data_IF_293737993436
#
_entry.id   IF_293737993436
#
_cell.length_a   1.000
_cell.length_b   1.000
_cell.length_c   1.000
_cell.angle_alpha   90.00
_cell.angle_beta   90.00
_cell.angle_gamma   90.00
#
_symmetry.space_group_name_H-M   'P 1'
#
loop_
_entity.id
_entity.type
_entity.pdbx_description
1 polymer ?
#
# COMPACT_ATOMS: atom_id res chain seq x y z
N UNK A 1 -17.59 24.60 -20.81
CA UNK A 1 -17.91 23.10 -20.73
C UNK A 1 -18.33 23.01 -19.26
N UNK A 2 -19.91 22.50 -19.39
CA UNK A 2 -20.30 22.27 -17.96
C UNK A 2 -20.02 20.11 -18.03
N UNK A 3 -19.32 20.24 -17.25
CA UNK A 3 -19.00 18.28 -16.52
C UNK A 3 -20.24 18.04 -15.64
N UNK A 4 -20.54 17.11 -16.13
CA UNK A 4 -21.57 16.16 -15.53
C UNK A 4 -21.94 16.02 -14.09
N UNK A 5 -22.33 15.75 -13.28
CA UNK A 5 -22.19 15.38 -11.90
C UNK A 5 -21.93 14.21 -11.45
N UNK A 6 -22.73 13.51 -12.38
CA UNK A 6 -21.87 12.08 -12.39
C UNK A 6 -19.98 11.95 -12.83
N UNK A 7 -19.75 12.40 -13.22
CA UNK A 7 -18.26 12.47 -13.33
C UNK A 7 -17.25 13.37 -12.55
N UNK A 8 -18.08 14.40 -11.64
CA UNK A 8 -17.41 15.22 -9.93
C UNK A 8 -17.52 14.01 -9.10
N UNK A 9 -18.53 13.10 -8.92
CA UNK A 9 -18.20 11.72 -8.09
C UNK A 9 -16.92 11.11 -7.61
N UNK A 10 -16.62 10.61 -8.72
CA UNK A 10 -15.58 10.00 -8.81
C UNK A 10 -14.11 9.88 -8.99
N UNK A 11 -13.55 11.28 -9.38
CA UNK A 11 -12.53 11.56 -9.87
C UNK A 11 -12.38 12.92 -8.64
N UNK A 12 -13.15 13.38 -8.00
CA UNK A 12 -12.79 14.32 -6.94
C UNK A 12 -12.60 13.62 -5.55
N UNK A 13 -12.02 13.76 -4.53
CA UNK A 13 -11.87 13.13 -3.44
C UNK A 13 -12.87 13.61 -2.68
N UNK A 14 -13.32 12.72 -1.25
CA UNK A 14 -13.73 12.18 -0.79
C UNK A 14 -13.85 14.04 0.44
N UNK A 15 -14.40 14.71 0.74
CA UNK A 15 -14.34 15.77 1.13
C UNK A 15 -14.38 15.17 2.55
N UNK A 16 -13.61 14.56 4.36
CA UNK A 16 -14.07 15.06 5.33
C UNK A 16 -14.90 15.70 6.32
N UNK A 17 -15.42 15.51 6.81
CA UNK A 17 -16.43 15.94 8.00
C UNK A 17 -15.73 16.15 8.91
N UNK A 18 -14.69 15.03 8.98
CA UNK A 18 -13.70 14.57 10.73
C UNK A 18 -12.56 16.13 10.79
N UNK A 19 -12.33 16.96 9.44
CA UNK A 19 -11.45 17.94 10.11
C UNK A 19 -12.59 19.44 10.59
N UNK A 20 -13.81 18.97 10.68
CA UNK A 20 -15.12 20.53 10.96
C UNK A 20 -14.92 20.40 12.82
N UNK A 21 -14.98 21.00 13.17
CA UNK A 21 -15.28 21.04 14.54
C UNK A 21 -16.74 20.72 14.71
N UNK A 22 -16.73 20.25 16.08
CA UNK A 22 -18.43 20.23 16.72
C UNK A 22 -18.01 21.44 18.27
N UNK A 23 -19.23 21.90 18.27
CA UNK A 23 -19.03 23.28 19.04
C UNK A 23 -19.47 22.71 20.32
N UNK A 24 -18.55 23.29 21.39
CA UNK A 24 -18.34 22.70 22.51
C UNK A 24 -18.28 21.22 23.12
N UNK A 25 -17.88 20.73 22.34
CA UNK A 25 -17.53 19.15 22.45
C UNK A 25 -15.66 19.32 22.71
N UNK A 26 -15.29 18.84 23.38
CA UNK A 26 -14.06 18.61 23.20
C UNK A 26 -13.23 17.38 24.03
N UNK A 27 -12.43 16.40 23.72
CA UNK A 27 -12.23 14.91 23.87
C UNK A 27 -11.87 15.05 25.45
N UNK A 28 -12.26 14.00 26.18
CA UNK A 28 -12.12 13.37 27.31
C UNK A 28 -10.57 13.06 27.80
N UNK A 29 -9.59 13.66 28.25
CA UNK A 29 -8.11 13.13 28.51
C UNK A 29 -8.43 12.44 29.96
N UNK A 30 -7.48 11.14 29.44
CA UNK A 30 -7.43 10.03 30.50
C UNK A 30 -6.35 8.72 30.61
N UNK A 31 -6.51 8.04 30.81
CA UNK A 31 -5.59 6.82 31.07
C UNK A 31 -5.69 5.29 29.99
N UNK A 32 -4.94 4.96 28.76
CA UNK A 32 -5.39 4.29 28.32
C UNK A 32 -6.27 2.84 29.41
N UNK A 33 -6.52 2.83 30.55
CA UNK A 33 -7.08 2.06 31.63
C UNK A 33 -8.15 2.69 31.95
N UNK A 34 -8.82 3.60 31.82
CA UNK A 34 -9.74 4.53 31.93
C UNK A 34 -10.69 4.65 30.52
N UNK A 35 -9.62 4.85 29.45
CA UNK A 35 -10.55 4.59 28.43
C UNK A 35 -10.72 3.34 27.88
N UNK A 36 -10.64 2.36 28.23
CA UNK A 36 -10.97 1.18 27.73
C UNK A 36 -12.37 0.72 28.86
N UNK A 37 -12.42 1.62 29.91
CA UNK A 37 -13.41 1.60 30.81
C UNK A 37 -14.76 0.73 30.28
N UNK A 38 -14.87 1.78 29.53
CA UNK A 38 -15.86 1.89 28.88
C UNK A 38 -16.77 0.71 28.05
N UNK A 39 -15.51 0.12 26.80
CA UNK A 39 -16.00 -1.11 26.66
C UNK A 39 -16.89 -2.00 27.98
N UNK A 40 -17.63 -2.97 26.93
CA UNK A 40 -18.34 -3.75 26.84
C UNK A 40 -18.34 -4.98 26.66
N UNK A 41 -18.78 -6.03 27.04
CA UNK A 41 -18.74 -8.03 26.42
C UNK A 41 -19.45 -7.28 25.16
N UNK A 42 -19.34 -8.25 24.18
CA UNK A 42 -20.10 -8.10 22.54
C UNK A 42 -19.70 -6.88 21.69
N UNK A 43 -18.75 -5.89 22.47
CA UNK A 43 -18.16 -4.80 21.41
C UNK A 43 -17.58 -5.67 19.90
N UNK A 44 -18.53 -4.73 18.62
CA UNK A 44 -17.56 -4.56 17.49
C UNK A 44 -16.84 -3.51 17.16
N UNK A 45 -15.37 -3.54 16.66
CA UNK A 45 -14.24 -2.78 16.97
C UNK A 45 -13.67 -2.69 16.01
N UNK A 46 -12.94 -1.53 15.74
CA UNK A 46 -11.92 -1.62 14.09
C UNK A 46 -10.89 -1.12 14.77
N UNK A 47 -9.94 -1.57 14.07
CA UNK A 47 -8.49 -0.79 15.06
C UNK A 47 -7.79 -0.20 13.58
N UNK A 48 -7.16 0.42 14.00
CA UNK A 48 -6.06 1.64 12.95
C UNK A 48 -4.99 0.79 12.56
N UNK A 49 -4.57 0.46 11.42
CA UNK A 49 -3.59 -0.72 11.07
C UNK A 49 -2.36 0.27 10.55
N UNK A 50 -1.23 -1.06 10.29
CA UNK A 50 -0.09 -0.22 9.96
C UNK A 50 0.89 0.52 11.39
N UNK A 51 1.60 1.51 10.97
CA UNK A 51 2.01 2.62 11.73
C UNK A 51 1.04 3.31 12.73
N UNK A 52 0.05 3.14 12.39
CA UNK A 52 -0.99 3.63 13.60
C UNK A 52 -1.83 2.53 14.26
N UNK A 53 -1.13 1.61 14.75
CA UNK A 53 -1.45 0.74 15.31
C UNK A 53 -1.61 0.42 17.17
N UNK A 54 -2.65 1.01 17.72
CA UNK A 54 -2.90 1.98 19.19
C UNK A 54 -2.25 1.02 20.07
N UNK A 55 -1.11 0.35 20.21
CA UNK A 55 -0.51 -0.51 20.98
C UNK A 55 -1.04 -0.17 22.29
N UNK A 56 -1.18 0.86 23.11
CA UNK A 56 -0.98 0.87 24.19
C UNK A 56 -2.64 0.75 24.61
N UNK A 57 -3.46 0.91 24.08
CA UNK A 57 -4.98 0.98 24.46
C UNK A 57 -5.31 -0.76 24.14
N UNK A 58 -4.18 -1.28 22.91
CA UNK A 58 -4.31 -2.84 22.66
C UNK A 58 -3.75 -3.30 24.49
N UNK A 59 -3.02 -2.82 24.86
CA UNK A 59 -2.47 -3.67 26.32
C UNK A 59 -3.73 -3.85 26.83
N UNK A 60 -4.55 -2.42 27.34
CA UNK A 60 -5.32 -1.78 28.37
C UNK A 60 -6.55 -2.91 28.66
N UNK A 61 -7.28 -3.53 27.27
CA UNK A 61 -8.07 -4.07 27.30
C UNK A 61 -7.31 -5.92 27.44
N UNK A 62 -6.40 -6.04 27.05
CA UNK A 62 -5.80 -7.13 27.34
C UNK A 62 -5.98 -7.34 29.09
N UNK A 63 -5.44 -6.71 29.77
CA UNK A 63 -5.67 -6.78 30.83
C UNK A 63 -7.29 -6.95 31.86
N UNK A 64 -8.33 -5.95 30.86
CA UNK A 64 -9.37 -6.24 31.45
C UNK A 64 -9.74 -7.64 31.37
N UNK A 65 -9.44 -8.17 29.82
CA UNK A 65 -10.29 -9.80 29.85
C UNK A 65 -9.92 -10.74 30.47
N UNK A 66 -7.81 -10.67 31.02
CA UNK A 66 -7.68 -11.67 31.64
C UNK A 66 -7.75 -11.32 33.37
N UNK A 67 -8.14 -10.37 33.87
CA UNK A 67 -9.45 -10.00 35.06
C UNK A 67 -10.80 -10.34 34.81
N UNK A 68 -11.36 -11.07 33.68
CA UNK A 68 -12.02 -11.46 33.19
C UNK A 68 -13.36 -10.18 33.10
N UNK A 69 -13.60 -9.20 33.09
CA UNK A 69 -14.44 -7.95 33.13
C UNK A 69 -14.43 -7.60 31.75
N UNK A 70 -14.11 -8.59 30.79
CA UNK A 70 -14.50 -8.76 29.20
C UNK A 70 -14.50 -9.44 28.22
N UNK A 71 -15.80 -10.05 27.78
CA UNK A 71 -15.53 -11.13 26.68
C UNK A 71 -16.34 -11.10 24.96
N UNK A 72 -15.81 -11.78 24.15
CA UNK A 72 -16.92 -12.22 23.49
C UNK A 72 -16.88 -10.56 22.07
N UNK A 73 -15.69 -9.58 22.16
CA UNK A 73 -15.46 -8.63 21.40
C UNK A 73 -14.91 -8.74 19.93
N UNK A 74 -15.41 -8.97 18.83
CA UNK A 74 -15.16 -8.94 17.47
C UNK A 74 -14.40 -8.04 16.59
N UNK A 75 -13.62 -8.27 15.74
CA UNK A 75 -12.88 -7.36 15.29
C UNK A 75 -12.28 -7.34 13.63
N UNK A 76 -11.90 -6.03 13.56
CA UNK A 76 -11.55 -5.54 11.77
C UNK A 76 -10.69 -4.62 11.84
N UNK A 77 -9.83 -5.01 11.19
CA UNK A 77 -8.60 -4.31 10.96
C UNK A 77 -7.99 -4.80 9.47
N UNK A 78 -7.06 -4.13 8.65
CA UNK A 78 -6.07 -4.62 7.58
C UNK A 78 -4.56 -4.29 7.45
N UNK A 79 -3.87 -5.37 7.82
CA UNK A 79 -2.52 -5.30 7.59
C UNK A 79 -1.96 -4.26 8.95
N UNK A 80 -1.80 -5.03 9.93
CA UNK A 80 -1.40 -4.48 11.32
C UNK A 80 -0.09 -4.31 11.16
N UNK A 81 0.62 -3.47 12.46
CA UNK A 81 2.66 -3.85 12.04
C UNK A 81 2.87 -3.52 13.45
N UNK A 82 4.12 -4.42 14.37
CA UNK A 82 4.13 -4.85 15.61
C UNK A 82 3.55 -6.27 15.97
N UNK A 83 4.12 -6.02 17.60
CA UNK A 83 3.10 -7.23 18.23
C UNK A 83 1.74 -7.24 18.09
N UNK A 84 1.19 -7.86 18.25
CA UNK A 84 -0.18 -8.65 18.11
C UNK A 84 -1.01 -8.72 19.71
N UNK A 85 -1.17 -8.09 20.74
CA UNK A 85 -1.57 -9.00 21.34
C UNK A 85 -2.86 -9.83 21.66
N UNK A 86 -3.87 -8.59 20.42
CA UNK A 86 -5.11 -8.94 20.13
C UNK A 86 -5.49 -10.10 19.38
N UNK A 87 -4.71 -11.75 19.66
CA UNK A 87 -4.99 -12.90 19.20
C UNK A 87 -5.94 -12.82 20.80
N UNK A 88 -6.26 -12.31 21.62
CA UNK A 88 -7.44 -11.69 22.38
C UNK A 88 -7.74 -10.25 22.46
N UNK A 89 -9.19 -10.15 22.65
CA UNK A 89 -9.37 -8.49 21.58
C UNK A 89 -9.81 -7.18 21.95
N UNK A 90 -10.03 -6.28 20.51
CA UNK A 90 -9.14 -5.10 20.71
C UNK A 90 -10.78 -3.83 21.13
N UNK A 91 -10.56 -2.48 20.84
CA UNK A 91 -10.26 -1.46 21.51
C UNK A 91 -10.86 -0.21 20.91
N UNK A 92 -9.97 1.32 21.53
CA UNK A 92 -10.24 2.55 21.38
C UNK A 92 -8.83 3.82 20.76
N UNK A 93 -8.70 5.02 20.57
CA UNK A 93 -8.03 5.85 19.85
C UNK A 93 -6.79 6.45 20.78
N UNK A 94 -5.14 6.61 20.22
CA UNK A 94 -4.36 7.22 21.34
C UNK A 94 -3.67 8.34 20.29
N UNK A 95 -3.08 9.40 20.79
CA UNK A 95 -2.55 10.42 20.65
C UNK A 95 -0.64 10.23 20.49
N UNK A 96 -0.30 10.33 19.70
CA UNK A 96 1.49 10.21 19.91
C UNK A 96 2.64 11.24 19.11
N UNK A 97 2.89 12.04 20.06
CA UNK A 97 3.38 13.31 19.49
C UNK A 97 4.61 13.09 18.08
N UNK A 98 5.01 11.91 18.05
CA UNK A 98 6.33 11.52 17.20
C UNK A 98 5.70 11.14 16.06
N UNK A 99 4.28 10.46 15.89
CA UNK A 99 3.37 10.34 14.18
C UNK A 99 3.60 11.32 13.33
N UNK A 100 3.75 11.63 12.14
CA UNK A 100 3.77 12.43 11.10
C UNK A 100 2.45 13.19 11.18
N UNK A 101 2.62 14.42 11.30
CA UNK A 101 1.51 15.13 10.56
C UNK A 101 1.61 15.60 9.21
N UNK A 102 1.00 14.46 8.91
CA UNK A 102 0.26 14.36 7.28
C UNK A 102 -0.49 15.32 6.82
N UNK A 103 0.00 16.14 5.88
CA UNK A 103 -1.48 16.95 5.33
C UNK A 103 -2.16 16.07 4.85
N UNK A 104 -3.32 16.15 5.15
CA UNK A 104 -4.54 15.17 4.74
C UNK A 104 -5.94 14.65 5.22
N UNK A 105 -6.92 14.24 4.83
CA UNK A 105 -7.90 13.41 5.29
C UNK A 105 -7.76 12.58 6.56
N UNK A 106 -6.30 12.41 6.93
CA UNK A 106 -5.90 12.12 8.29
C UNK A 106 -6.13 12.98 9.50
N UNK A 107 -6.53 13.91 9.28
CA UNK A 107 -6.73 15.38 9.79
C UNK A 107 -8.40 15.50 10.42
N UNK A 108 -8.62 14.71 11.93
CA UNK A 108 -9.25 14.92 12.81
C UNK A 108 -9.40 15.86 13.79
N UNK A 109 -10.17 16.76 13.50
CA UNK A 109 -10.40 17.77 15.02
C UNK A 109 -10.97 17.15 15.84
N UNK A 110 -10.37 17.68 16.88
CA UNK A 110 -9.83 16.62 18.54
C UNK A 110 -11.55 16.61 19.10
N UNK A 111 -12.28 17.44 18.80
CA UNK A 111 -13.98 17.79 19.00
C UNK A 111 -14.44 16.31 18.55
N UNK A 112 -13.89 15.25 17.86
CA UNK A 112 -14.63 14.34 16.73
C UNK A 112 -14.13 13.01 18.10
N UNK A 113 -12.88 13.23 18.77
CA UNK A 113 -12.65 12.45 19.18
C UNK A 113 -12.90 12.33 21.03
N UNK A 114 -13.89 11.08 21.45
CA UNK A 114 -14.80 10.97 22.86
C UNK A 114 -13.47 11.23 23.62
N UNK A 115 -12.81 9.58 23.74
CA UNK A 115 -11.64 9.82 24.48
C UNK A 115 -10.46 9.75 23.88
N UNK A 116 -9.31 10.11 24.79
CA UNK A 116 -8.17 10.60 24.30
C UNK A 116 -7.17 10.22 25.26
N UNK A 117 -6.11 9.24 24.84
CA UNK A 117 -4.93 8.90 25.58
C UNK A 117 -3.59 9.42 24.94
N UNK A 118 -2.93 10.30 25.65
CA UNK A 118 -1.43 10.56 25.17
C UNK A 118 -0.64 9.40 25.95
N UNK A 119 0.40 9.56 24.95
CA UNK A 119 1.52 8.21 24.67
C UNK A 119 3.28 9.14 24.08
N UNK A 120 3.98 8.71 24.71
CA UNK A 120 5.16 9.07 23.61
C UNK A 120 6.31 7.54 23.39
N UNK A 121 6.03 7.48 22.70
CA UNK A 121 6.84 6.30 21.63
C UNK A 121 7.49 6.40 20.55
N UNK A 122 8.67 5.68 20.01
CA UNK A 122 8.55 5.26 18.51
C UNK A 122 7.83 4.96 17.79
N UNK A 123 7.20 5.04 16.39
CA UNK A 123 6.31 4.46 15.56
C UNK A 123 6.89 3.32 15.34
N UNK A 124 6.02 2.27 14.86
CA UNK A 124 6.31 0.62 14.70
C UNK A 124 6.53 1.14 13.41
N UNK A 125 7.95 0.36 12.37
CA UNK A 125 8.74 1.00 11.24
C UNK A 125 9.27 -0.16 11.05
N UNK A 126 10.07 0.05 9.75
CA UNK A 126 11.62 -1.14 9.28
C UNK A 126 12.61 -0.42 10.12
N UNK A 127 13.26 -1.20 10.77
CA UNK A 127 14.45 -1.26 11.43
C UNK A 127 15.56 -0.60 10.64
N UNK A 128 15.58 -1.07 9.71
CA UNK A 128 16.33 -0.38 8.07
C UNK A 128 16.00 -0.69 7.20
N UNK A 129 16.39 -0.03 5.86
CA UNK A 129 16.48 -1.05 4.56
C UNK A 129 16.25 -2.21 3.83
N UNK A 130 15.89 -2.91 3.35
CA UNK A 130 15.82 -4.00 3.46
C UNK A 130 16.78 -4.35 2.07
N UNK A 131 17.74 -5.28 2.56
CA UNK A 131 18.57 -5.88 1.44
C UNK A 131 18.25 -6.17 0.40
N UNK A 132 18.45 -6.06 -1.04
CA UNK A 132 18.51 -6.30 -2.09
C UNK A 132 19.44 -7.10 -3.05
N UNK A 133 18.87 -8.41 -3.37
CA UNK A 133 19.46 -9.26 -3.93
C UNK A 133 19.99 -9.09 -5.82
N UNK A 134 21.09 -9.67 -6.37
CA UNK A 134 20.88 -9.89 -7.92
C UNK A 134 19.90 -10.28 -8.60
N UNK A 135 19.31 -11.04 -7.97
CA UNK A 135 17.94 -11.46 -8.98
C UNK A 135 17.07 -10.23 -8.77
N UNK A 136 17.05 -9.39 -7.73
CA UNK A 136 16.08 -8.47 -7.93
C UNK A 136 16.11 -7.11 -8.29
N UNK A 137 17.47 -7.02 -8.46
CA UNK A 137 18.64 -5.56 -9.03
C UNK A 137 18.09 -6.47 -10.65
N UNK A 138 18.14 -7.18 -11.14
CA UNK A 138 18.26 -7.56 -12.55
C UNK A 138 16.27 -7.36 -12.68
N UNK A 139 15.36 -7.98 -12.04
CA UNK A 139 14.25 -7.76 -12.03
C UNK A 139 13.91 -6.45 -12.48
N UNK A 140 14.61 -5.60 -11.51
CA UNK A 140 14.30 -4.24 -11.10
C UNK A 140 14.53 -3.12 -12.42
N UNK A 141 16.00 -3.89 -13.01
CA UNK A 141 16.33 -3.28 -14.33
C UNK A 141 15.55 -3.40 -15.55
N UNK A 142 15.26 -4.91 -16.04
CA UNK A 142 14.01 -4.79 -16.68
C UNK A 142 12.93 -4.78 -17.15
N UNK A 143 11.82 -4.34 -15.42
CA UNK A 143 11.07 -3.52 -15.14
C UNK A 143 11.52 -2.08 -15.80
N UNK A 144 12.51 -1.38 -15.35
CA UNK A 144 12.49 0.27 -15.04
C UNK A 144 12.96 0.19 -16.55
N UNK A 145 13.51 -0.14 -17.16
CA UNK A 145 14.35 0.01 -18.30
C UNK A 145 13.38 -0.52 -19.99
N UNK A 146 12.58 -1.17 -19.83
CA UNK A 146 11.22 -2.36 -20.32
C UNK A 146 10.13 -1.36 -20.25
N UNK A 147 9.76 -1.18 -19.55
CA UNK A 147 8.14 -1.17 -18.82
C UNK A 147 7.73 0.22 -18.09
N UNK A 148 8.94 0.97 -17.83
CA UNK A 148 8.42 2.48 -17.14
C UNK A 148 9.04 3.33 -18.18
N UNK A 149 7.72 4.25 -18.75
CA UNK A 149 8.36 5.36 -19.40
C UNK A 149 8.56 6.71 -18.63
N UNK A 150 9.07 7.83 -19.52
CA UNK A 150 9.63 9.00 -18.84
C UNK A 150 8.12 9.68 -18.49
N UNK A 151 7.81 10.27 -17.61
CA UNK A 151 6.69 10.79 -17.17
C UNK A 151 5.16 9.84 -16.86
N UNK A 152 5.91 8.34 -16.51
CA UNK A 152 5.00 7.82 -16.04
C UNK A 152 4.84 8.37 -14.74
N UNK A 153 2.93 7.70 -14.19
CA UNK A 153 2.39 7.52 -12.75
C UNK A 153 2.56 6.02 -12.48
N UNK A 154 3.49 6.09 -10.95
CA UNK A 154 3.37 4.77 -10.31
C UNK A 154 2.74 4.33 -9.27
N UNK A 155 2.67 3.06 -9.53
CA UNK A 155 1.92 2.29 -8.36
C UNK A 155 2.94 1.00 -7.68
N UNK A 156 3.32 1.41 -6.48
CA UNK A 156 4.37 0.33 -6.35
C UNK A 156 4.42 0.28 -4.71
N UNK A 157 4.86 -1.56 -4.00
CA UNK A 157 4.75 -1.90 -2.71
C UNK A 157 5.51 -1.37 -1.87
N UNK A 158 6.17 -1.60 -1.21
CA UNK A 158 6.92 -2.55 -0.39
C UNK A 158 8.29 -2.85 -0.86
N UNK A 159 9.56 -3.19 -0.22
CA UNK A 159 10.61 -4.18 -0.49
C UNK A 159 11.04 -4.62 -1.18
N UNK A 160 12.15 -5.68 -1.28
CA UNK A 160 13.23 -5.58 -2.40
C UNK A 160 12.80 -5.24 -3.84
N UNK A 161 11.81 -6.29 -4.53
CA UNK A 161 11.71 -5.80 -6.08
C UNK A 161 11.55 -4.47 -6.27
N UNK A 162 10.02 -4.04 -5.47
CA UNK A 162 9.85 -2.53 -5.52
C UNK A 162 11.26 -1.52 -5.57
N UNK A 163 12.35 -1.62 -4.92
CA UNK A 163 13.05 -1.13 -4.27
C UNK A 163 14.34 -1.18 -5.20
N UNK A 164 14.08 -1.82 -5.89
CA UNK A 164 15.13 -2.62 -6.59
C UNK A 164 15.12 -1.89 -8.12
N UNK A 165 13.63 -1.24 -8.43
CA UNK A 165 12.66 -0.90 -10.05
C UNK A 165 13.32 0.19 -9.48
N UNK A 166 13.15 1.10 -8.26
CA UNK A 166 12.92 2.70 -7.78
C UNK A 166 14.47 3.13 -8.05
N UNK A 167 15.62 2.03 -7.93
CA UNK A 167 17.32 2.04 -7.70
C UNK A 167 17.51 1.79 -9.22
N UNK A 168 17.15 1.05 -9.68
CA UNK A 168 17.33 1.74 -11.32
C UNK A 168 16.63 2.46 -12.49
N UNK A 169 15.54 2.96 -11.39
CA UNK A 169 15.06 4.27 -12.32
C UNK A 169 15.24 5.53 -12.45
N UNK A 170 16.75 5.49 -11.50
CA UNK A 170 17.41 6.96 -11.81
C UNK A 170 18.32 7.82 -12.61
N UNK A 171 17.84 7.20 -13.68
CA UNK A 171 17.90 8.19 -14.99
C UNK A 171 16.61 8.81 -15.85
N UNK A 172 15.39 7.76 -15.30
CA UNK A 172 14.14 8.65 -15.57
C UNK A 172 13.85 10.01 -15.29
N UNK A 173 12.74 10.29 -15.90
CA UNK A 173 12.48 12.12 -15.95
C UNK A 173 11.08 12.15 -15.59
N UNK A 174 10.49 13.01 -14.78
CA UNK A 174 8.94 13.57 -14.40
C UNK A 174 8.00 12.53 -13.57
N UNK A 175 8.64 11.50 -13.08
CA UNK A 175 7.81 10.36 -12.50
C UNK A 175 6.93 11.26 -11.58
N UNK A 176 5.63 10.28 -11.41
CA UNK A 176 4.65 10.52 -10.44
C UNK A 176 4.50 9.18 -9.52
N UNK A 177 3.66 9.81 -8.35
CA UNK A 177 3.16 8.73 -7.98
C UNK A 177 1.62 8.56 -7.25
N UNK A 178 1.35 7.81 -7.52
CA UNK A 178 0.12 7.38 -7.12
C UNK A 178 -0.45 5.96 -6.62
N UNK A 179 -0.35 5.61 -5.45
CA UNK A 179 -0.13 4.38 -4.76
C UNK A 179 -0.81 4.02 -3.57
N UNK A 180 -1.13 2.52 -2.96
CA UNK A 180 -1.57 2.46 -2.38
C UNK A 180 -1.37 2.68 -1.02
N UNK A 181 0.07 2.12 -1.35
CA UNK A 181 1.34 1.94 0.22
C UNK A 181 2.69 2.93 -0.24
N UNK A 182 2.86 3.81 0.11
CA UNK A 182 4.18 4.33 0.27
C UNK A 182 5.41 3.66 1.19
N UNK A 183 6.57 3.51 0.57
CA UNK A 183 7.91 3.02 1.06
C UNK A 183 8.81 3.87 0.85
N UNK A 184 10.60 3.60 1.76
CA UNK A 184 11.21 4.77 1.82
C UNK A 184 11.94 5.04 0.48
N UNK A 185 11.85 3.87 -0.32
CA UNK A 185 12.74 3.80 -1.60
C UNK A 185 12.34 4.79 -2.53
N UNK A 186 11.10 5.67 -2.65
CA UNK A 186 10.57 7.03 -3.14
C UNK A 186 10.97 8.43 -2.69
N UNK A 187 11.69 8.29 -1.84
CA UNK A 187 12.51 9.57 -1.53
C UNK A 187 13.89 9.93 -2.23
N UNK A 188 14.88 8.65 -2.44
CA UNK A 188 15.99 9.02 -3.55
C UNK A 188 15.64 9.53 -4.79
N UNK A 189 14.58 9.50 -5.04
CA UNK A 189 14.30 9.66 -6.36
C UNK A 189 13.20 10.87 -6.83
N UNK A 190 12.89 11.59 -5.57
CA UNK A 190 12.67 12.62 -4.95
C UNK A 190 13.25 13.86 -4.97
N UNK A 191 14.68 13.34 -3.95
CA UNK A 191 15.71 14.02 -3.71
C UNK A 191 16.38 14.67 -5.02
N UNK A 192 16.52 13.82 -6.39
CA UNK A 192 17.30 13.94 -7.04
C UNK A 192 16.20 14.51 -8.13
N UNK A 193 15.03 15.12 -7.96
CA UNK A 193 14.20 15.81 -9.03
C UNK A 193 13.60 14.85 -9.83
N UNK A 194 13.61 13.60 -10.06
CA UNK A 194 13.57 12.36 -11.32
C UNK A 194 12.11 11.74 -10.65
N UNK A 195 11.54 12.01 -9.52
CA UNK A 195 10.06 12.06 -8.98
C UNK A 195 9.63 13.42 -8.54
N UNK A 196 8.67 14.01 -9.84
CA UNK A 196 8.49 15.61 -9.23
C UNK A 196 6.84 15.61 -9.60
N UNK A 197 6.10 14.59 -9.64
CA UNK A 197 4.99 14.80 -10.26
C UNK A 197 4.25 15.42 -11.45
N UNK A 198 5.14 15.78 -11.57
CA UNK A 198 4.55 17.28 -12.74
C UNK A 198 3.41 16.69 -13.98
N UNK A 199 3.49 15.09 -14.61
CA UNK A 199 3.24 15.01 -15.59
C UNK A 199 1.84 14.03 -15.02
N UNK A 200 1.93 14.08 -14.09
CA UNK A 200 0.31 13.30 -13.60
C UNK A 200 -1.01 14.06 -13.84
N UNK A 201 -2.01 13.60 -14.43
CA UNK A 201 -3.06 13.47 -14.99
C UNK A 201 -4.02 13.69 -13.47
N UNK A 202 -3.75 13.39 -12.68
CA UNK A 202 -4.42 13.47 -11.17
C UNK A 202 -3.73 14.05 -10.19
N UNK A 203 -4.02 15.27 -9.74
CA UNK A 203 -2.90 16.43 -9.13
C UNK A 203 -1.77 16.43 -8.87
N UNK A 204 -1.61 16.55 -10.39
CA UNK A 204 0.32 17.18 -10.76
C UNK A 204 0.77 18.21 -9.40
N UNK A 205 1.93 17.47 -9.33
CA UNK A 205 2.74 17.75 -8.30
C UNK A 205 2.39 17.32 -6.66
N UNK A 206 2.02 16.49 -7.34
CA UNK A 206 1.67 15.59 -5.09
C UNK A 206 1.70 14.15 -5.45
N UNK A 207 2.05 14.29 -4.67
CA UNK A 207 2.17 12.38 -3.96
C UNK A 207 0.88 12.34 -3.42
N UNK A 208 0.07 10.79 -4.29
CA UNK A 208 -1.11 10.18 -3.68
C UNK A 208 -0.56 8.87 -3.35
N UNK A 209 -0.95 8.76 -1.88
CA UNK A 209 -1.10 6.88 -1.13
C UNK A 209 -2.34 7.10 0.17
N UNK A 210 -2.75 6.10 0.07
CA UNK A 210 -3.17 5.20 1.16
C UNK A 210 -2.85 5.53 2.32
N UNK A 211 -2.40 4.66 2.55
CA UNK A 211 -1.04 4.17 3.87
C UNK A 211 0.41 4.60 3.82
N UNK A 212 1.71 4.56 4.46
CA UNK A 212 2.95 4.62 4.13
C UNK A 212 3.47 3.77 5.38
N UNK A 213 4.35 2.81 5.15
CA UNK A 213 4.76 2.07 6.23
C UNK A 213 6.59 1.57 5.73
N UNK A 214 7.14 1.90 6.38
CA UNK A 214 9.35 2.14 6.25
C UNK A 214 9.69 2.22 7.28
N UNK A 215 11.00 3.10 7.48
CA UNK A 215 11.61 3.69 7.94
C UNK A 215 11.49 4.72 9.12
N UNK A 216 12.27 5.18 9.81
CA UNK A 216 12.07 6.96 10.58
C UNK A 216 12.46 8.02 9.55
N UNK A 217 13.15 7.31 8.33
CA UNK A 217 13.20 8.12 7.33
C UNK A 217 11.87 9.03 6.64
N UNK A 218 11.36 7.79 5.69
CA UNK A 218 9.99 7.72 5.68
C UNK A 218 8.79 8.47 6.60
N UNK A 219 8.99 8.20 8.06
CA UNK A 219 8.26 9.15 8.92
C UNK A 219 8.67 10.44 8.61
N UNK A 220 9.63 11.19 8.58
CA UNK A 220 10.15 12.50 8.91
C UNK A 220 9.54 12.84 7.13
N UNK A 221 9.97 12.41 5.92
CA UNK A 221 9.51 12.78 5.06
C UNK A 221 8.44 13.25 5.00
N UNK A 222 7.58 12.43 5.91
CA UNK A 222 5.86 12.74 5.08
C UNK A 222 5.25 13.45 6.14
N UNK A 223 6.28 14.19 7.97
CA UNK A 223 6.01 15.47 8.07
C UNK A 223 6.14 16.75 7.71
N UNK A 224 4.72 17.13 7.41
CA UNK A 224 4.20 18.52 6.80
C UNK A 224 4.81 19.39 5.73
N UNK A 225 5.08 18.17 5.02
CA UNK A 225 5.68 17.82 3.66
C UNK A 225 4.82 18.25 2.45
N UNK A 226 4.68 19.21 1.92
CA UNK A 226 3.85 19.61 0.64
C UNK A 226 3.80 19.21 -0.70
N UNK A 227 4.79 18.25 -0.85
CA UNK A 227 4.44 17.65 -1.94
C UNK A 227 3.62 16.39 -1.49
N UNK A 228 3.22 15.90 -0.32
CA UNK A 228 1.90 15.63 0.40
C UNK A 228 0.58 15.64 -0.40
N UNK A 229 -0.08 15.22 -1.02
CA UNK A 229 -1.07 15.76 -0.91
C UNK A 229 -1.65 16.48 0.30
N UNK A 230 -2.73 17.23 0.12
CA UNK A 230 -3.40 17.84 1.25
C UNK A 230 -5.16 17.08 1.48
N UNK A 231 -4.51 15.84 0.72
CA UNK A 231 -5.51 14.80 1.67
C UNK A 231 -5.44 13.56 1.58
N UNK A 232 -4.19 13.25 1.67
CA UNK A 232 -3.81 11.94 2.23
C UNK A 232 -5.13 10.73 2.21
N UNK A 233 -4.83 10.28 0.75
CA UNK A 233 -6.70 9.15 0.53
C UNK A 233 -6.74 7.89 1.11
N UNK A 234 -8.72 8.34 1.22
CA UNK A 234 -9.32 7.04 1.97
C UNK A 234 -8.68 5.92 0.28
N UNK A 235 -8.54 4.50 1.16
CA UNK A 235 -8.13 3.51 0.19
C UNK A 235 -9.36 3.89 -1.25
N UNK A 236 -11.03 3.86 -0.71
CA UNK A 236 -12.21 3.71 -1.58
C UNK A 236 -11.52 4.67 -2.92
N UNK A 237 -10.99 5.93 -2.68
CA UNK A 237 -10.67 7.00 -3.76
C UNK A 237 -9.34 6.28 -4.72
N UNK A 238 -8.25 6.10 -3.65
CA UNK A 238 -6.97 5.78 -3.86
C UNK A 238 -6.79 4.58 -5.15
N UNK A 239 -7.61 3.72 -4.59
CA UNK A 239 -7.20 2.27 -4.83
C UNK A 239 -9.04 2.18 -6.08
N UNK A 240 -9.75 3.43 -6.13
CA UNK A 240 -11.01 3.12 -6.91
C UNK A 240 -9.85 3.14 -8.77
N UNK A 241 -10.65 2.35 -9.86
CA UNK A 241 -10.05 1.73 -10.55
C UNK A 241 -10.23 3.22 -11.80
N UNK A 242 -11.76 3.99 -11.79
CA UNK A 242 -12.00 5.41 -12.35
C UNK A 242 -11.06 6.66 -11.93
N UNK A 243 -10.51 6.77 -11.08
CA UNK A 243 -8.98 7.31 -10.24
C UNK A 243 -7.57 7.01 -11.12
N UNK A 244 -7.67 5.84 -11.17
CA UNK A 244 -6.10 5.20 -11.12
C UNK A 244 -5.97 5.17 -12.78
N UNK A 245 -7.30 5.31 -13.06
CA UNK A 245 -7.28 5.38 -14.76
C UNK A 245 -7.02 6.00 -15.46
N UNK A 246 -7.64 7.38 -14.90
CA UNK A 246 -7.49 8.53 -15.41
C UNK A 246 -6.03 9.36 -15.00
N UNK A 247 -5.13 8.75 -15.01
CA UNK A 247 -3.85 9.32 -14.59
C UNK A 247 -3.22 8.84 -15.70
N UNK A 248 -2.18 9.99 -16.79
CA UNK A 248 -1.45 9.51 -17.72
C UNK A 248 -0.04 8.47 -16.74
N UNK A 249 0.37 7.43 -18.15
CA UNK A 249 0.96 6.37 -18.60
C UNK A 249 1.04 5.50 -16.92
N UNK A 250 0.20 5.49 -16.53
CA UNK A 250 0.02 4.54 -15.01
C UNK A 250 0.96 2.99 -15.03
N UNK A 251 1.42 3.01 -14.51
CA UNK A 251 2.32 1.69 -14.45
C UNK A 251 2.15 1.32 -12.86
N UNK A 252 1.89 -0.28 -12.59
CA UNK A 252 1.43 -0.69 -11.42
C UNK A 252 2.27 -1.68 -11.42
N UNK A 253 3.30 -1.86 -10.53
CA UNK A 253 4.41 -3.13 -10.42
C UNK A 253 3.92 -3.65 -8.83
N UNK A 254 3.50 -4.80 -8.82
CA UNK A 254 3.47 -5.54 -7.78
C UNK A 254 4.21 -7.07 -7.60
N UNK A 255 4.72 -7.43 -6.93
CA UNK A 255 5.20 -9.06 -6.13
C UNK A 255 4.17 -10.24 -6.22
N UNK A 256 4.14 -11.38 -7.05
CA UNK A 256 3.72 -12.33 -6.99
C UNK A 256 4.68 -14.00 -6.19
N UNK A 257 3.90 -14.11 -5.16
CA UNK A 257 4.83 -15.56 -4.68
C UNK A 257 5.06 -16.60 -6.01
N UNK A 258 3.69 -16.99 -6.94
CA UNK A 258 4.00 -18.44 -7.37
C UNK A 258 3.08 -17.85 -8.71
N UNK A 259 3.19 -17.93 -10.14
CA UNK A 259 2.57 -17.99 -10.97
C UNK A 259 2.19 -19.10 -11.95
N UNK A 260 1.49 -19.64 -12.61
CA UNK A 260 0.91 -20.56 -13.17
C UNK A 260 0.99 -20.59 -14.54
N UNK A 261 1.17 -21.93 -15.31
CA UNK A 261 1.67 -21.72 -16.67
C UNK A 261 0.38 -20.71 -17.73
N UNK A 262 -0.86 -20.71 -17.21
CA UNK A 262 -1.71 -19.57 -17.78
C UNK A 262 -1.43 -18.16 -17.62
N UNK A 263 -0.78 -17.86 -16.56
CA UNK A 263 -0.84 -16.51 -16.11
C UNK A 263 -1.68 -16.08 -14.58
N UNK A 264 -1.92 -17.26 -13.71
CA UNK A 264 -2.80 -16.73 -12.45
C UNK A 264 -1.53 -16.49 -11.52
N UNK A 265 -1.81 -15.92 -10.65
CA UNK A 265 -0.59 -15.28 -9.33
C UNK A 265 -1.36 -15.64 -8.16
N UNK A 266 -0.50 -16.01 -7.46
CA UNK A 266 -0.64 -16.41 -5.85
C UNK A 266 -0.24 -15.78 -5.39
N UNK A 267 -0.58 -15.69 -4.08
CA UNK A 267 0.08 -14.23 -2.79
C UNK A 267 -0.89 -13.20 -2.92
N UNK A 268 -0.16 -12.29 -4.29
CA UNK A 268 -0.95 -11.02 -4.57
C UNK A 268 -2.17 -11.36 -5.67
N UNK A 269 -3.05 -11.43 -5.38
CA UNK A 269 -3.94 -12.28 -6.28
C UNK A 269 -4.55 -11.33 -7.77
N UNK A 270 -3.53 -12.02 -8.88
CA UNK A 270 -3.99 -11.59 -9.87
C UNK A 270 -4.58 -12.90 -10.96
N UNK A 271 -5.70 -11.78 -11.30
CA UNK A 271 -6.34 -13.07 -11.80
C UNK A 271 -5.67 -13.53 -13.91
N UNK A 272 -6.12 -14.57 -14.59
CA UNK A 272 -5.67 -14.77 -15.59
C UNK A 272 -5.94 -13.35 -17.13
N UNK A 273 -7.19 -13.03 -16.67
CA UNK A 273 -7.56 -11.95 -17.36
C UNK A 273 -7.08 -10.66 -17.17
N UNK A 274 -6.80 -10.29 -16.00
CA UNK A 274 -5.97 -8.96 -15.56
C UNK A 274 -4.59 -9.07 -15.95
N UNK A 275 -3.90 -10.38 -15.86
CA UNK A 275 -2.28 -10.26 -15.80
C UNK A 275 -1.85 -9.69 -17.51
N UNK A 276 -1.14 -8.66 -17.61
CA UNK A 276 -0.46 -7.92 -18.28
C UNK A 276 1.11 -8.34 -18.92
N UNK A 277 1.69 -8.24 -17.91
CA UNK A 277 3.41 -7.96 -17.92
C UNK A 277 3.72 -9.21 -16.87
N UNK A 278 4.69 -10.04 -16.99
CA UNK A 278 5.09 -10.98 -15.88
C UNK A 278 6.92 -10.69 -16.06
N UNK A 279 7.56 -10.58 -15.22
CA UNK A 279 8.99 -10.63 -14.97
C UNK A 279 9.47 -11.66 -13.70
N UNK A 280 10.49 -11.63 -14.37
CA UNK A 280 11.74 -12.51 -13.77
C UNK A 280 13.25 -11.81 -13.41
N UNK A 281 14.40 -12.47 -13.01
CA UNK A 281 15.31 -12.30 -13.33
C UNK A 281 15.90 -12.67 -15.03
N UNK A 282 15.30 -13.34 -15.51
CA UNK A 282 15.71 -14.16 -16.81
C UNK A 282 15.02 -13.12 -17.82
N UNK A 283 13.80 -12.16 -17.61
CA UNK A 283 13.01 -11.26 -18.66
C UNK A 283 11.83 -11.10 -18.00
N UNK A 284 10.94 -10.72 -19.45
CA UNK A 284 9.94 -10.01 -19.53
C UNK A 284 8.75 -10.87 -20.36
N UNK A 285 8.02 -11.74 -19.81
CA UNK A 285 6.68 -12.22 -20.35
C UNK A 285 5.67 -11.40 -20.62
N UNK A 286 5.23 -10.53 -21.82
CA UNK A 286 3.78 -9.65 -21.96
C UNK A 286 2.57 -11.00 -22.50
N UNK A 287 1.90 -10.93 -21.68
CA UNK A 287 0.51 -12.25 -21.71
C UNK A 287 -0.92 -11.73 -22.12
N UNK A 288 -1.12 -10.12 -22.35
CA UNK A 288 -2.30 -9.46 -22.92
C UNK A 288 -2.33 -10.29 -24.42
N UNK A 289 -3.50 -10.47 -24.55
CA UNK A 289 -4.38 -10.85 -26.16
C UNK A 289 -3.76 -12.26 -25.95
N UNK A 290 -2.38 -12.92 -25.58
CA UNK A 290 -2.24 -14.24 -25.86
C UNK A 290 -3.13 -15.29 -25.24
N UNK A 291 -3.36 -16.74 -25.84
CA UNK A 291 -3.52 -17.52 -25.65
C UNK A 291 -3.68 -18.09 -24.75
N UNK A 292 -3.75 -19.75 -23.77
CA UNK A 292 -3.12 -20.39 -22.93
C UNK A 292 -2.04 -20.63 -23.61
N UNK A 293 -1.99 -21.17 -24.58
CA UNK A 293 -0.55 -22.52 -25.26
C UNK A 293 0.67 -20.74 -25.50
N UNK A 294 0.56 -19.46 -25.74
CA UNK A 294 0.92 -18.50 -25.95
C UNK A 294 1.61 -17.83 -24.76
N UNK A 295 0.82 -18.07 -23.79
CA UNK A 295 0.94 -17.68 -22.15
C UNK A 295 2.33 -18.54 -21.51
N UNK A 296 1.97 -19.91 -21.29
CA UNK A 296 2.90 -20.55 -20.77
C UNK A 296 4.01 -20.88 -21.89
N UNK A 297 4.28 -20.77 -23.06
CA UNK A 297 5.57 -20.51 -24.02
C UNK A 297 6.31 -19.48 -23.28
N UNK A 298 5.49 -18.16 -23.32
CA UNK A 298 6.39 -16.92 -23.02
C UNK A 298 6.48 -16.62 -21.40
N UNK A 299 6.10 -17.51 -20.15
CA UNK A 299 6.39 -17.57 -18.63
C UNK A 299 7.56 -18.64 -19.12
N UNK A 300 7.46 -19.88 -19.50
CA UNK A 300 8.99 -20.87 -19.45
C UNK A 300 10.09 -20.61 -20.08
N UNK A 301 9.49 -19.18 -21.01
CA UNK A 301 10.92 -18.41 -21.78
C UNK A 301 11.63 -17.26 -20.73
N UNK A 302 10.71 -17.14 -19.51
CA UNK A 302 11.39 -16.50 -18.62
C UNK A 302 11.22 -17.49 -17.00
N UNK A 303 11.58 -18.54 -16.92
CA UNK A 303 11.41 -19.54 -16.35
C UNK A 303 13.03 -19.51 -15.62
N UNK A 304 13.52 -20.23 -14.53
CA UNK A 304 14.45 -20.06 -14.01
C UNK A 304 15.79 -21.89 -15.63
N UNK A 305 16.59 -21.59 -16.31
CA UNK A 305 16.67 -22.71 -17.29
C UNK A 305 16.70 -24.19 -16.32
N UNK A 306 16.13 -24.65 -15.49
CA UNK A 306 17.00 -25.88 -15.14
C UNK A 306 15.49 -26.92 -14.96
N UNK A 307 14.13 -25.42 -14.86
CA UNK A 307 12.88 -25.86 -14.76
C UNK A 307 12.46 -25.62 -15.90
N UNK A 308 12.28 -25.37 -17.25
CA UNK A 308 12.26 -25.47 -18.60
C UNK A 308 11.62 -26.86 -19.24
N UNK A 309 12.35 -27.53 -19.39
CA UNK A 309 12.25 -28.72 -19.83
C UNK A 309 11.03 -28.91 -19.33
N UNK A 310 11.23 -29.45 -17.31
CA UNK A 310 9.49 -29.88 -16.76
C UNK A 310 8.80 -29.49 -17.41
N UNK A 311 8.84 -28.12 -17.00
CA UNK A 311 7.06 -27.22 -17.18
C UNK A 311 7.02 -26.71 -19.09
N UNK A 312 8.07 -27.33 -19.86
CA UNK A 312 7.43 -27.94 -21.25
C UNK A 312 6.80 -29.12 -21.12
N UNK A 313 7.13 -29.81 -20.73
CA UNK A 313 6.21 -31.34 -20.34
C UNK A 313 4.97 -31.53 -19.79
N UNK A 314 5.16 -30.86 -18.54
CA UNK A 314 4.02 -30.71 -17.82
C UNK A 314 2.88 -29.97 -18.37
N UNK A 315 3.12 -28.69 -19.12
CA UNK A 315 2.56 -27.53 -19.84
C UNK A 315 1.75 -28.62 -21.20
N UNK A 316 2.64 -29.74 -22.17
CA UNK A 316 2.19 -30.30 -22.94
C UNK A 316 1.47 -31.37 -22.69
N UNK A 317 1.32 -32.03 -21.36
CA UNK A 317 0.51 -32.96 -20.60
C UNK A 317 -0.78 -32.35 -20.27
N UNK A 318 -1.04 -31.39 -19.72
CA UNK A 318 -2.08 -30.31 -19.32
C UNK A 318 -2.89 -29.55 -20.59
N UNK A 319 -2.44 -29.13 -21.50
CA UNK A 319 -2.71 -28.60 -22.87
C UNK A 319 -2.93 -29.51 -23.91
N UNK A 320 -2.21 -30.58 -23.62
CA UNK A 320 -2.26 -31.68 -24.95
C UNK A 320 -1.85 -31.13 -26.03
N UNK A 321 -0.96 -29.90 -26.34
CA UNK A 321 -0.51 -29.41 -27.21
C UNK A 321 1.05 -28.78 -26.74
N UNK A 322 2.02 -28.79 -27.23
CA UNK A 322 3.49 -28.05 -27.09
C UNK A 322 3.26 -26.70 -26.96
N UNK A 323 3.36 -25.98 -26.03
CA UNK A 323 3.75 -24.36 -26.37
C UNK A 323 4.55 -23.62 -27.41
N UNK A 324 3.53 -22.56 -27.90
CA UNK A 324 4.09 -21.94 -28.87
C UNK A 324 4.09 -20.39 -28.48
N UNK A 325 5.08 -19.92 -29.68
CA UNK A 325 4.47 -18.02 -29.84
C UNK A 325 2.95 -17.81 -30.30
#
# INVERSE_FOLDING_TARGET
>A
MRWSAMLRGAVMPLQSRLAIPILGKTPKKMTADEAVSEIVSNSDLYVHSTACTPTELLTAICKRVDAQELSDIRLTHALIGGEAPFTKKQYFALVNPKVPRTHGNSLIHQSRIDTMVEIDRDIHGLPEELPISDEETKIGRHIADNLVDNGATLQLGIGAIPDACLAAMKGHKDLGIHTELLGDGVMDLVDRGVINNSKKSVLPGKIVTSFAFGTKRLYQFLHENPMMREDFDCCSWTNNMDVIRANSKMTCINSGLEIDITGQGAGVVTSRAHVRYVATEYGIANLYGKNVRQRAYALIQIAHPDDRERLEKESFERLKCMPSP
#
